data_IF_272048630257
#
_entry.id   IF_272048630257
#
_cell.length_a   1.000
_cell.length_b   1.000
_cell.length_c   1.000
_cell.angle_alpha   90.00
_cell.angle_beta   90.00
_cell.angle_gamma   90.00
#
_symmetry.space_group_name_H-M   'P 1'
#
loop_
_entity.id
_entity.type
_entity.pdbx_description
1 polymer ?
#
# COMPACT_ATOMS: atom_id res chain seq x y z
N UNK A 1 -33.94 -4.25 -2.78
CA UNK A 1 -34.55 -3.55 -3.25
C UNK A 1 -33.62 -1.86 -3.31
N UNK A 2 -33.56 -1.48 -4.23
CA UNK A 2 -32.64 -0.22 -4.53
C UNK A 2 -33.01 1.11 -3.72
N UNK A 3 -32.08 1.49 -2.86
CA UNK A 3 -32.48 2.60 -1.94
C UNK A 3 -33.28 4.22 -2.42
N UNK A 4 -34.05 4.43 -2.38
CA UNK A 4 -35.25 5.62 -2.43
C UNK A 4 -33.84 6.61 -2.78
N UNK A 5 -32.96 7.35 -2.44
CA UNK A 5 -32.11 8.21 -3.05
C UNK A 5 -31.63 7.73 -4.42
N UNK A 6 -31.25 6.40 -4.88
CA UNK A 6 -30.78 6.11 -6.37
C UNK A 6 -31.29 6.14 -6.98
N UNK A 7 -32.91 5.81 -6.63
CA UNK A 7 -34.13 5.50 -7.57
C UNK A 7 -33.81 6.46 -8.89
N UNK A 8 -33.81 7.80 -8.92
CA UNK A 8 -33.55 8.94 -10.23
C UNK A 8 -32.47 8.32 -10.94
N UNK A 9 -31.48 7.49 -10.61
CA UNK A 9 -30.42 7.33 -11.29
C UNK A 9 -30.48 6.12 -11.94
N UNK A 10 -31.61 5.32 -11.76
CA UNK A 10 -32.15 4.21 -12.72
C UNK A 10 -32.79 5.01 -13.66
N UNK A 11 -32.08 3.75 -14.87
CA UNK A 11 -32.49 4.30 -16.59
C UNK A 11 -33.51 3.33 -17.22
N UNK A 12 -33.11 1.98 -16.71
CA UNK A 12 -34.10 1.03 -16.99
C UNK A 12 -33.40 -0.41 -16.06
N UNK A 13 -34.15 -1.12 -16.16
CA UNK A 13 -34.16 -2.43 -15.88
C UNK A 13 -34.82 -3.91 -16.60
N UNK A 14 -34.39 -4.56 -17.22
CA UNK A 14 -34.46 -5.85 -17.92
C UNK A 14 -34.54 -6.67 -17.40
N UNK A 15 -34.71 -8.31 -17.88
CA UNK A 15 -34.36 -9.18 -17.63
C UNK A 15 -34.82 -9.88 -19.07
N UNK A 16 -33.80 -10.55 -19.37
CA UNK A 16 -33.31 -11.06 -20.77
C UNK A 16 -33.50 -12.60 -20.95
N UNK A 17 -35.02 -13.48 -20.57
CA UNK A 17 -35.08 -14.65 -20.57
C UNK A 17 -34.54 -15.24 -22.13
N UNK A 18 -34.05 -15.19 -22.93
CA UNK A 18 -33.48 -15.42 -23.91
C UNK A 18 -32.08 -15.49 -24.30
N UNK A 19 -31.43 -14.80 -22.83
CA UNK A 19 -29.91 -14.78 -23.49
C UNK A 19 -29.46 -16.52 -23.27
N UNK A 20 -27.96 -16.31 -23.80
CA UNK A 20 -27.41 -17.97 -24.10
C UNK A 20 -26.61 -17.83 -23.08
N UNK A 21 -26.95 -18.38 -22.00
CA UNK A 21 -26.88 -18.71 -20.53
C UNK A 21 -26.77 -20.06 -20.10
N UNK A 22 -25.69 -20.66 -20.04
CA UNK A 22 -26.18 -22.17 -19.05
C UNK A 22 -26.41 -22.22 -18.12
N UNK A 23 -27.63 -21.69 -17.44
CA UNK A 23 -28.08 -21.42 -16.26
C UNK A 23 -29.59 -21.55 -16.16
N UNK A 24 -30.32 -22.27 -15.05
CA UNK A 24 -31.36 -21.72 -14.80
C UNK A 24 -32.36 -20.34 -14.15
N UNK A 25 -31.24 -19.62 -14.04
CA UNK A 25 -31.55 -18.11 -14.57
C UNK A 25 -31.26 -17.24 -14.80
N UNK A 26 -33.01 -16.42 -15.30
CA UNK A 26 -32.58 -15.14 -16.06
C UNK A 26 -31.67 -13.95 -15.95
N UNK A 27 -30.86 -13.57 -17.17
CA UNK A 27 -30.13 -12.50 -16.50
C UNK A 27 -30.71 -11.10 -16.23
N UNK A 28 -30.01 -10.24 -15.26
CA UNK A 28 -31.15 -8.88 -15.31
C UNK A 28 -29.89 -7.75 -15.65
N UNK A 29 -30.62 -6.70 -16.90
CA UNK A 29 -29.70 -6.00 -17.23
C UNK A 29 -30.12 -4.47 -16.68
N UNK A 30 -29.64 -3.79 -15.81
CA UNK A 30 -30.12 -2.35 -15.61
C UNK A 30 -28.90 -1.40 -16.17
N UNK A 31 -29.42 -0.48 -16.58
CA UNK A 31 -28.81 1.37 -17.20
C UNK A 31 -29.25 1.57 -16.16
N UNK A 32 -27.76 2.38 -15.27
CA UNK A 32 -28.03 3.29 -14.48
C UNK A 32 -27.12 4.20 -14.76
N UNK A 33 -27.33 5.96 -14.14
CA UNK A 33 -26.43 7.03 -14.37
C UNK A 33 -26.13 7.38 -13.15
N UNK A 34 -24.99 7.86 -12.95
CA UNK A 34 -24.28 8.23 -11.49
C UNK A 34 -23.56 9.08 -11.81
N UNK A 35 -23.45 10.26 -10.85
CA UNK A 35 -22.10 11.34 -10.83
C UNK A 35 -21.20 10.80 -9.53
N UNK A 36 -19.84 10.27 -10.12
CA UNK A 36 -19.08 9.64 -8.91
C UNK A 36 -18.61 11.47 -8.28
N UNK A 37 -17.63 11.29 -6.93
CA UNK A 37 -17.26 12.69 -6.81
C UNK A 37 -15.64 11.92 -7.13
N UNK A 38 -14.85 12.71 -8.20
CA UNK A 38 -13.38 12.39 -8.65
C UNK A 38 -12.73 11.89 -6.80
N UNK A 39 -12.18 11.12 -6.90
CA UNK A 39 -11.16 10.68 -5.96
C UNK A 39 -10.18 11.52 -6.76
N UNK A 40 -9.83 12.81 -6.13
CA UNK A 40 -8.22 13.25 -6.10
C UNK A 40 -7.62 12.28 -5.29
N UNK A 41 -6.39 11.97 -6.22
CA UNK A 41 -5.18 11.40 -5.35
C UNK A 41 -4.63 12.33 -4.39
N UNK A 42 -4.60 11.41 -3.64
CA UNK A 42 -3.70 12.82 -2.30
C UNK A 42 -2.00 12.98 -3.16
N UNK A 43 -1.34 13.85 -3.50
CA UNK A 43 -0.29 13.66 -3.67
C UNK A 43 0.53 13.31 -2.25
N UNK A 44 1.11 12.01 -2.53
CA UNK A 44 2.11 11.40 -1.65
C UNK A 44 3.65 12.18 -1.80
N UNK A 45 4.13 13.55 -1.47
CA UNK A 45 4.66 13.84 -0.89
C UNK A 45 5.22 13.61 0.03
N UNK A 46 6.56 11.86 -0.34
CA UNK A 46 7.11 11.31 0.58
C UNK A 46 7.67 12.34 1.39
N UNK A 47 6.97 12.24 3.21
CA UNK A 47 7.41 13.26 3.94
C UNK A 47 9.16 12.51 4.10
N UNK A 48 9.93 13.79 4.39
CA UNK A 48 11.32 12.94 5.11
C UNK A 48 10.77 13.37 6.30
N UNK A 49 11.52 11.88 6.46
CA UNK A 49 11.49 11.29 8.15
C UNK A 49 12.95 11.90 8.59
N UNK A 50 13.21 13.18 9.41
CA UNK A 50 14.13 13.78 9.75
C UNK A 50 15.21 12.95 10.84
N UNK A 51 13.73 11.94 11.54
CA UNK A 51 14.07 11.15 12.67
C UNK A 51 15.07 9.60 12.51
N UNK A 52 15.27 9.49 10.92
CA UNK A 52 15.92 7.97 10.37
C UNK A 52 17.37 9.04 10.95
N UNK A 53 18.00 10.17 10.92
CA UNK A 53 19.38 10.88 11.36
C UNK A 53 19.66 11.18 13.10
N UNK A 54 18.48 10.49 13.73
CA UNK A 54 18.67 10.37 15.07
C UNK A 54 19.75 9.00 15.07
N UNK A 55 19.57 7.98 14.20
CA UNK A 55 20.31 6.68 14.47
C UNK A 55 21.97 6.81 13.56
N UNK A 56 22.89 6.86 14.73
CA UNK A 56 24.30 7.34 14.42
C UNK A 56 24.82 6.64 13.26
N UNK A 57 24.25 5.57 12.84
CA UNK A 57 24.83 4.76 11.64
C UNK A 57 24.21 4.75 10.23
N UNK A 58 22.71 5.46 10.49
CA UNK A 58 21.99 6.31 8.90
C UNK A 58 23.15 7.59 8.99
N UNK A 59 23.13 8.31 9.90
CA UNK A 59 23.67 9.27 9.68
C UNK A 59 25.23 9.53 9.25
N UNK A 60 26.13 8.22 10.11
CA UNK A 60 27.01 8.50 9.38
C UNK A 60 27.28 8.04 7.98
N UNK A 61 26.37 7.21 7.95
CA UNK A 61 26.15 6.55 6.25
C UNK A 61 26.04 7.88 5.14
N UNK A 62 24.71 8.52 5.73
CA UNK A 62 24.00 9.74 4.63
C UNK A 62 25.92 10.88 4.48
N UNK A 63 26.28 11.16 5.33
CA UNK A 63 27.13 12.26 5.54
C UNK A 63 28.62 11.56 5.15
N UNK A 64 28.82 10.21 4.83
CA UNK A 64 30.12 9.84 3.84
C UNK A 64 29.27 9.82 2.71
N UNK A 65 28.13 9.16 2.14
CA UNK A 65 27.32 9.58 0.57
C UNK A 65 27.90 10.76 0.26
N UNK A 66 27.44 11.92 0.94
CA UNK A 66 27.23 13.29 0.67
C UNK A 66 28.14 13.94 0.39
N UNK A 67 29.33 13.49 1.71
CA UNK A 67 30.62 14.05 1.20
C UNK A 67 31.73 13.75 0.16
N UNK A 68 31.21 12.31 -0.24
CA UNK A 68 32.10 12.14 -1.54
C UNK A 68 31.19 12.22 -2.83
N UNK A 69 29.76 12.64 -3.09
CA UNK A 69 29.45 13.52 -4.32
C UNK A 69 29.38 14.73 -4.16
N UNK A 70 29.91 15.47 -3.21
CA UNK A 70 30.51 16.78 -3.23
C UNK A 70 32.02 16.92 -3.53
N UNK A 71 32.63 16.00 -3.21
CA UNK A 71 34.28 16.03 -3.97
C UNK A 71 34.00 15.41 -4.97
N UNK A 72 33.21 14.61 -5.86
CA UNK A 72 34.06 14.52 -7.01
C UNK A 72 32.77 14.94 -8.14
N UNK A 73 31.93 15.80 -7.56
CA UNK A 73 31.44 17.33 -7.94
C UNK A 73 32.06 18.04 -9.53
N UNK A 74 32.47 17.68 -10.46
CA UNK A 74 33.09 18.12 -11.79
C UNK A 74 32.58 20.25 -10.63
N UNK A 75 33.37 21.00 -10.87
CA UNK A 75 33.36 22.51 -11.27
C UNK A 75 32.67 22.54 -12.41
N UNK A 76 31.50 23.10 -12.26
CA UNK A 76 31.02 23.25 -13.56
C UNK A 76 31.35 24.94 -13.98
N UNK A 77 31.40 25.91 -15.00
CA UNK A 77 31.69 27.18 -15.09
C UNK A 77 30.31 27.84 -14.51
N UNK A 78 29.19 26.88 -14.80
CA UNK A 78 27.80 28.15 -14.07
C UNK A 78 27.99 27.63 -12.86
N UNK A 79 27.54 28.64 -12.02
CA UNK A 79 26.66 28.60 -10.28
C UNK A 79 25.89 28.34 -10.63
N UNK A 80 24.46 28.22 -11.56
CA UNK A 80 23.39 27.63 -11.47
C UNK A 80 23.40 25.89 -11.06
N UNK A 81 24.17 25.40 -12.68
CA UNK A 81 24.62 24.56 -12.68
C UNK A 81 25.10 23.62 -11.61
N UNK A 82 26.06 23.96 -11.15
CA UNK A 82 26.42 23.73 -9.90
C UNK A 82 25.43 23.31 -8.13
N UNK A 83 24.88 24.51 -8.51
CA UNK A 83 23.77 24.70 -7.33
C UNK A 83 22.65 23.30 -8.08
N UNK A 84 22.20 23.51 -8.95
CA UNK A 84 21.35 22.12 -9.71
C UNK A 84 21.60 21.24 -8.91
N UNK A 85 23.31 21.24 -9.57
CA UNK A 85 23.79 19.33 -9.22
C UNK A 85 23.65 18.95 -7.69
N UNK A 86 23.61 19.77 -6.90
CA UNK A 86 23.80 20.13 -5.52
C UNK A 86 22.23 19.50 -4.96
N UNK A 87 21.36 20.40 -5.61
CA UNK A 87 19.50 20.42 -4.92
C UNK A 87 19.51 18.48 -5.59
N UNK A 88 20.22 18.39 -6.44
CA UNK A 88 19.55 17.01 -7.13
C UNK A 88 20.45 15.91 -6.09
N UNK A 89 21.63 15.70 -5.74
CA UNK A 89 22.21 15.42 -5.14
C UNK A 89 22.17 14.78 -3.66
N UNK A 90 21.02 15.94 -3.11
CA UNK A 90 20.45 16.35 -1.43
C UNK A 90 19.18 15.53 -1.86
N UNK A 91 17.92 15.86 -3.12
CA UNK A 91 16.86 14.95 -3.58
C UNK A 91 17.12 13.08 -3.69
N UNK A 92 18.40 12.75 -4.42
CA UNK A 92 18.34 11.53 -4.58
C UNK A 92 18.45 10.78 -3.00
N UNK A 93 19.61 11.59 -1.97
CA UNK A 93 19.65 11.20 -0.85
C UNK A 93 18.50 11.03 -0.39
N UNK A 94 18.03 11.79 -0.03
CA UNK A 94 16.78 11.75 0.49
C UNK A 94 15.84 10.73 0.34
N UNK A 95 15.76 10.99 -1.13
CA UNK A 95 14.75 9.55 -1.86
C UNK A 95 14.90 8.17 -1.14
N UNK A 96 16.91 7.59 -1.29
CA UNK A 96 16.98 6.56 -0.72
C UNK A 96 16.78 6.10 0.40
N UNK A 97 17.30 7.33 1.63
CA UNK A 97 17.69 6.86 2.79
C UNK A 97 16.95 7.88 3.81
N UNK A 98 15.65 8.65 3.77
CA UNK A 98 15.52 9.27 4.39
C UNK A 98 13.54 9.67 4.07
N UNK A 99 13.41 9.00 3.24
CA UNK A 99 12.01 8.10 2.91
C UNK A 99 11.44 7.18 3.83
N UNK A 100 10.36 7.96 4.54
CA UNK A 100 9.63 7.13 5.62
C UNK A 100 9.84 5.29 4.91
N UNK A 101 10.03 4.62 5.01
CA UNK A 101 9.14 3.31 4.64
C UNK A 101 8.00 3.28 5.09
N UNK A 102 6.99 3.29 4.65
CA UNK A 102 5.68 3.00 4.93
C UNK A 102 5.41 1.57 5.70
N UNK A 103 5.44 1.11 6.30
CA UNK A 103 5.40 0.04 6.99
C UNK A 103 3.72 -0.44 6.24
N UNK A 104 3.81 -1.10 5.24
CA UNK A 104 3.09 -1.60 4.55
C UNK A 104 1.75 -2.86 5.27
N UNK A 105 2.65 -3.41 6.48
CA UNK A 105 2.34 -4.04 7.17
C UNK A 105 1.90 -3.44 8.95
N UNK A 106 0.83 -3.85 9.06
CA UNK A 106 0.47 -3.49 10.77
C UNK A 106 2.13 -3.95 11.64
N UNK A 107 2.43 -2.98 12.67
CA UNK A 107 3.56 -3.41 13.23
C UNK A 107 3.12 -4.54 14.20
N UNK A 108 1.96 -5.74 14.51
CA UNK A 108 1.95 -6.56 15.26
C UNK A 108 1.77 -8.02 14.32
N UNK A 109 2.13 -7.51 12.69
CA UNK A 109 2.13 -8.35 12.00
C UNK A 109 3.46 -9.38 11.74
N UNK A 110 3.63 -10.23 12.56
CA UNK A 110 4.14 -11.19 12.79
C UNK A 110 4.98 -12.36 11.47
N UNK A 111 6.52 -12.20 11.25
CA UNK A 111 6.11 -13.41 10.53
C UNK A 111 5.73 -14.83 10.63
N UNK A 112 5.45 -15.02 11.73
CA UNK A 112 5.25 -16.44 12.33
C UNK A 112 3.44 -16.75 12.11
N UNK A 113 2.96 -15.24 12.51
CA UNK A 113 1.44 -15.07 11.55
C UNK A 113 1.33 -15.20 10.56
N UNK A 114 2.54 -15.09 9.47
CA UNK A 114 2.43 -15.27 7.88
C UNK A 114 2.40 -16.87 7.73
N UNK A 115 3.33 -17.25 8.22
CA UNK A 115 3.35 -18.87 8.24
C UNK A 115 2.04 -19.81 8.49
N UNK A 116 1.59 -18.93 9.29
CA UNK A 116 -0.05 -20.09 9.58
C UNK A 116 -0.81 -19.16 8.80
N UNK A 117 -0.51 -18.70 8.45
CA UNK A 117 -1.57 -17.73 7.45
C UNK A 117 -1.57 -19.06 6.10
N UNK A 118 -0.31 -19.17 5.42
CA UNK A 118 -0.15 -19.95 4.50
C UNK A 118 -0.13 -21.06 4.50
N UNK A 119 -0.03 -21.92 6.10
CA UNK A 119 -0.85 -23.54 6.53
C UNK A 119 -1.89 -23.08 6.33
N UNK A 120 -2.89 -22.18 7.05
CA UNK A 120 -4.03 -22.45 6.55
C UNK A 120 -4.60 -22.26 5.52
N UNK A 121 -4.18 -21.78 4.49
CA UNK A 121 -4.68 -21.78 2.56
C UNK A 121 -4.28 -23.45 2.85
N UNK A 122 -2.97 -23.72 3.01
CA UNK A 122 -3.09 -25.56 2.12
C UNK A 122 -3.65 -26.36 3.07
N UNK A 123 -4.38 -25.83 4.54
CA UNK A 123 -5.14 -26.97 4.79
C UNK A 123 -6.81 -26.79 4.34
N UNK A 124 -6.98 -26.26 3.25
CA UNK A 124 -7.93 -25.71 2.91
C UNK A 124 -9.38 -26.89 3.59
N UNK A 125 -8.91 -28.05 2.67
CA UNK A 125 -9.52 -29.26 2.38
C UNK A 125 -9.88 -29.77 3.68
N UNK A 126 -9.21 -29.75 4.78
CA UNK A 126 -9.33 -30.27 5.76
C UNK A 126 -10.05 -29.26 7.19
N UNK A 127 -10.99 -29.64 7.55
CA UNK A 127 -12.03 -28.50 8.14
C UNK A 127 -11.28 -28.33 9.79
N UNK A 128 -10.74 -29.83 10.69
CA UNK A 128 -10.53 -29.31 11.56
C UNK A 128 -9.19 -28.78 11.79
N UNK A 129 -8.21 -29.25 11.03
CA UNK A 129 -6.79 -28.64 10.78
C UNK A 129 -7.11 -27.18 10.08
N UNK A 130 -7.93 -26.66 9.50
CA UNK A 130 -8.21 -25.31 9.27
C UNK A 130 -8.55 -24.77 10.17
N UNK A 131 -9.34 -24.86 10.86
CA UNK A 131 -10.06 -24.05 12.42
C UNK A 131 -8.84 -24.02 13.16
N UNK A 132 -8.39 -25.37 13.72
CA UNK A 132 -6.59 -25.17 14.88
C UNK A 132 -6.42 -24.05 13.99
N UNK A 133 -6.08 -24.41 13.25
CA UNK A 133 -4.96 -22.69 12.49
C UNK A 133 -5.73 -21.47 13.06
N UNK A 134 -6.95 -21.52 12.38
CA UNK A 134 -7.55 -20.12 12.26
C UNK A 134 -7.51 -19.49 14.12
N UNK A 135 -7.60 -20.59 15.23
CA UNK A 135 -7.62 -20.01 15.98
C UNK A 135 -6.43 -20.04 16.97
N UNK A 136 -5.27 -20.46 16.26
CA UNK A 136 -4.02 -20.33 16.76
C UNK A 136 -3.60 -18.53 16.16
N UNK A 137 -4.12 -18.33 14.79
CA UNK A 137 -3.76 -16.93 13.68
C UNK A 137 -4.52 -16.29 14.97
N UNK A 138 -5.38 -16.56 15.42
CA UNK A 138 -6.13 -15.47 16.37
C UNK A 138 -5.75 -14.93 17.71
N UNK A 139 -4.74 -15.97 18.31
CA UNK A 139 -4.24 -16.10 19.74
C UNK A 139 -2.77 -15.19 19.56
N UNK A 140 -2.19 -15.72 18.43
CA UNK A 140 -0.91 -14.64 18.23
C UNK A 140 -1.28 -13.49 17.57
N UNK A 141 -2.30 -12.79 16.98
CA UNK A 141 -2.45 -11.35 16.79
C UNK A 141 -2.64 -11.17 17.96
N UNK A 142 -3.30 -11.48 18.83
CA UNK A 142 -4.00 -11.30 20.21
C UNK A 142 -2.44 -11.18 21.17
N UNK A 143 -1.52 -11.77 21.20
CA UNK A 143 -0.54 -11.47 21.84
C UNK A 143 0.38 -10.52 21.07
N UNK A 144 0.49 -10.38 19.96
CA UNK A 144 1.25 -9.58 19.12
C UNK A 144 1.01 -7.63 19.50
N UNK A 145 -0.41 -7.59 19.61
CA UNK A 145 -1.42 -6.82 20.22
C UNK A 145 -0.64 -6.20 21.43
N UNK A 146 -0.67 -7.27 22.09
CA UNK A 146 -0.91 -7.00 23.67
C UNK A 146 0.90 -6.22 24.18
N UNK A 147 1.81 -6.69 23.33
CA UNK A 147 3.33 -6.74 23.29
C UNK A 147 3.56 -5.45 22.59
N UNK A 148 2.86 -4.52 22.55
CA UNK A 148 2.91 -3.26 21.72
C UNK A 148 1.86 -2.75 21.91
#
# INVERSE_FOLDING_TARGET
MVNKRFRNGCLSVKGYPGADVSSDHVPVVGKFRFRFKKVAKKNSNKKCDMRILKDKKTKETVAQILSEKLINMEQTYNAEESLQNICETFNNIREEHLIEKKEMRKSWMNDNILQLMEERRKSKNNKIMYNTIQRQIRTEIRKAKENW
#
